data_IF_938318568183
#
_entry.id   IF_938318568183
#
_cell.length_a   1.000
_cell.length_b   1.000
_cell.length_c   1.000
_cell.angle_alpha   90.00
_cell.angle_beta   90.00
_cell.angle_gamma   90.00
#
_symmetry.space_group_name_H-M   'P 1'
#
loop_
_entity.id
_entity.type
_entity.pdbx_description
1 polymer ?
#
# COMPACT_ATOMS: atom_id res chain seq x y z
N UNK A 1 4.68 9.64 14.21
CA UNK A 1 3.54 8.71 13.09
C UNK A 1 2.13 9.26 13.33
N UNK A 2 1.42 9.83 12.21
CA UNK A 2 0.42 10.26 12.07
C UNK A 2 -1.01 9.60 11.61
N UNK A 3 -2.15 9.79 12.38
CA UNK A 3 -2.82 8.62 11.75
C UNK A 3 -4.32 9.56 11.29
N UNK A 4 -4.95 9.86 9.92
CA UNK A 4 -6.01 10.03 9.57
C UNK A 4 -7.05 9.14 10.08
N UNK A 5 -8.39 9.65 10.84
CA UNK A 5 -8.97 8.83 10.86
C UNK A 5 -11.04 9.73 10.73
N UNK A 6 -11.14 8.59 10.59
CA UNK A 6 -12.57 9.34 9.51
C UNK A 6 -13.50 9.37 10.92
N UNK A 7 -14.21 10.42 10.91
CA UNK A 7 -15.13 10.62 12.57
C UNK A 7 -16.10 9.33 12.84
N UNK A 8 -16.62 8.35 11.76
CA UNK A 8 -17.10 7.02 12.23
C UNK A 8 -16.14 6.01 12.34
N UNK A 9 -15.52 6.35 12.45
CA UNK A 9 -14.49 4.85 13.15
C UNK A 9 -13.57 5.97 14.32
N UNK A 10 -13.61 7.74 14.57
CA UNK A 10 -13.11 7.60 15.29
C UNK A 10 -13.17 6.96 17.25
N UNK A 11 -14.33 6.50 17.18
CA UNK A 11 -14.97 6.37 18.65
C UNK A 11 -14.54 4.89 18.90
N UNK A 12 -13.85 3.87 17.34
CA UNK A 12 -13.62 2.75 17.38
C UNK A 12 -11.73 2.15 17.37
N UNK A 13 -11.75 3.63 16.94
CA UNK A 13 -9.85 3.09 17.11
C UNK A 13 -9.47 4.85 17.65
N UNK A 14 -9.37 5.81 18.07
CA UNK A 14 -8.57 7.17 18.14
C UNK A 14 -8.23 7.04 19.54
N UNK A 15 -8.77 6.02 20.13
CA UNK A 15 -8.01 5.56 21.97
C UNK A 15 -7.29 5.34 21.36
N UNK A 16 -7.15 4.09 20.88
CA UNK A 16 -6.30 3.14 20.48
C UNK A 16 -4.84 3.34 20.03
N UNK A 17 -5.00 3.95 19.18
CA UNK A 17 -3.80 4.67 17.91
C UNK A 17 -3.31 5.84 19.10
N UNK A 18 -3.70 6.66 19.76
CA UNK A 18 -2.99 7.32 20.61
C UNK A 18 -2.15 6.86 21.99
N UNK A 19 -2.94 5.82 22.14
CA UNK A 19 -2.01 5.13 23.45
C UNK A 19 -1.00 4.38 22.65
N UNK A 20 -0.99 3.94 21.48
CA UNK A 20 0.29 3.16 20.59
C UNK A 20 1.21 5.10 20.15
N UNK A 21 1.02 5.66 20.41
CA UNK A 21 1.73 6.99 20.18
C UNK A 21 1.46 7.87 18.55
N UNK A 22 0.25 7.46 18.11
CA UNK A 22 0.19 8.55 16.70
C UNK A 22 -0.75 9.83 17.29
N UNK A 23 -0.16 10.88 16.52
CA UNK A 23 -0.89 11.97 16.44
C UNK A 23 -2.26 11.54 15.56
N UNK A 24 -3.36 11.77 16.47
CA UNK A 24 -4.43 10.90 15.74
C UNK A 24 -4.87 12.42 15.33
N UNK A 25 -5.29 12.58 13.84
CA UNK A 25 -5.79 13.53 13.35
C UNK A 25 -7.28 12.91 12.74
N UNK A 26 -8.64 13.64 13.37
CA UNK A 26 -9.72 12.95 12.86
C UNK A 26 -10.27 13.62 11.81
N UNK A 27 -10.66 13.22 10.32
CA UNK A 27 -10.54 14.39 9.01
C UNK A 27 -11.52 13.85 8.45
N UNK A 28 -12.82 14.81 8.18
CA UNK A 28 -13.83 14.08 6.97
C UNK A 28 -13.23 13.94 5.51
N UNK A 29 -13.99 13.14 4.83
CA UNK A 29 -13.57 13.14 3.52
C UNK A 29 -13.42 14.35 2.70
N UNK A 30 -12.28 14.74 2.21
CA UNK A 30 -11.61 16.08 1.41
C UNK A 30 -13.05 16.21 0.49
N UNK A 31 -13.67 15.68 -0.29
CA UNK A 31 -14.61 15.83 -1.02
C UNK A 31 -16.29 15.48 -0.71
N UNK A 32 -17.31 16.37 -0.42
CA UNK A 32 -18.34 16.35 0.08
C UNK A 32 -18.79 15.35 -1.24
N UNK A 33 -19.41 14.19 -1.52
CA UNK A 33 -19.58 13.49 -2.85
C UNK A 33 -21.23 14.28 -3.59
N UNK A 34 -21.92 14.98 -2.90
CA UNK A 34 -22.69 15.58 -2.98
C UNK A 34 -22.45 16.77 -3.94
N UNK A 35 -21.26 17.44 -3.70
CA UNK A 35 -20.99 18.30 -4.57
C UNK A 35 -20.63 17.84 -5.99
N UNK A 36 -19.99 16.93 -6.28
CA UNK A 36 -19.50 16.45 -7.08
C UNK A 36 -20.35 16.94 -8.65
N UNK A 37 -20.05 17.62 -9.47
CA UNK A 37 -20.71 17.73 -10.96
C UNK A 37 -21.02 16.96 -11.73
N UNK A 38 -19.70 15.82 -12.13
CA UNK A 38 -20.23 15.00 -12.72
C UNK A 38 -21.20 14.22 -12.14
N UNK A 39 -21.97 13.71 -13.00
CA UNK A 39 -23.42 12.23 -12.28
C UNK A 39 -22.72 11.64 -11.92
N UNK A 40 -22.13 10.88 -12.85
CA UNK A 40 -21.85 9.21 -12.48
C UNK A 40 -20.95 9.10 -11.55
N UNK A 41 -19.66 10.10 -11.67
CA UNK A 41 -18.51 9.38 -10.02
C UNK A 41 -19.35 10.20 -9.34
N UNK A 42 -20.39 11.15 -8.78
CA UNK A 42 -21.11 11.72 -7.64
C UNK A 42 -21.93 10.26 -7.01
N UNK A 43 -22.70 9.23 -7.91
CA UNK A 43 -23.38 8.15 -7.78
C UNK A 43 -22.79 7.02 -7.48
N UNK A 44 -21.84 7.10 -8.02
CA UNK A 44 -20.71 6.00 -7.70
C UNK A 44 -19.37 5.43 -6.72
N UNK A 45 -18.71 6.84 -6.57
CA UNK A 45 -17.84 7.07 -5.55
C UNK A 45 -18.21 6.58 -4.07
N UNK A 46 -19.56 6.19 -3.59
CA UNK A 46 -19.77 6.45 -2.50
C UNK A 46 -20.08 4.93 -2.23
N UNK A 47 -20.21 3.88 -3.54
CA UNK A 47 -20.78 2.61 -3.55
C UNK A 47 -20.26 1.51 -4.56
N UNK A 48 -18.70 2.00 -4.64
CA UNK A 48 -17.64 1.13 -5.29
C UNK A 48 -16.70 1.46 -4.64
N UNK A 49 -15.74 0.72 -4.90
CA UNK A 49 -14.25 0.06 -4.17
C UNK A 49 -14.91 -0.19 -2.35
N UNK A 50 -13.71 -0.08 -1.89
CA UNK A 50 -13.33 -0.87 -0.28
C UNK A 50 -13.74 -0.15 0.54
N UNK A 51 -13.25 1.03 0.03
CA UNK A 51 -13.59 1.89 0.97
C UNK A 51 -14.17 3.41 0.58
N UNK A 52 -15.19 3.51 -0.33
CA UNK A 52 -15.98 4.23 -1.01
C UNK A 52 -14.95 5.53 -1.05
N UNK A 53 -15.84 6.32 -0.84
CA UNK A 53 -14.80 7.93 -0.99
C UNK A 53 -13.98 8.06 0.22
N UNK A 54 -14.53 7.33 1.13
CA UNK A 54 -13.54 7.68 2.34
C UNK A 54 -11.77 7.32 2.10
N UNK A 55 -12.05 6.70 0.94
CA UNK A 55 -10.29 6.28 0.21
C UNK A 55 -9.63 7.91 -0.03
N UNK A 56 -10.23 8.45 0.14
CA UNK A 56 -9.70 9.33 -0.26
C UNK A 56 -8.99 10.48 0.84
N UNK A 57 -9.11 9.97 2.05
CA UNK A 57 -8.94 10.43 3.19
C UNK A 57 -7.24 10.46 2.70
N UNK A 58 -6.64 9.57 2.05
CA UNK A 58 -5.11 9.34 1.89
C UNK A 58 -4.76 10.80 1.26
N UNK A 59 -5.64 12.03 0.43
CA UNK A 59 -4.88 13.48 0.28
C UNK A 59 -4.49 13.71 1.22
N UNK A 60 -4.95 13.32 2.44
CA UNK A 60 -4.15 14.42 3.70
C UNK A 60 -2.76 14.53 4.17
N UNK A 61 -2.11 13.32 3.55
CA UNK A 61 -0.76 13.23 3.46
C UNK A 61 0.23 14.37 2.51
N UNK A 62 -0.75 15.14 1.56
CA UNK A 62 -0.22 16.14 0.93
C UNK A 62 -0.73 17.68 1.90
N UNK A 63 -1.15 17.76 2.82
CA UNK A 63 -1.58 18.32 3.60
C UNK A 63 -0.25 19.07 5.24
N UNK A 64 0.52 17.82 5.01
CA UNK A 64 1.49 17.79 6.42
C UNK A 64 2.72 18.57 5.84
N UNK A 65 2.34 19.74 5.26
CA UNK A 65 3.65 20.74 4.70
C UNK A 65 4.88 20.81 6.16
N UNK A 66 4.21 20.65 7.05
CA UNK A 66 5.72 21.24 8.38
C UNK A 66 6.05 19.98 8.26
N UNK A 67 6.31 19.03 7.19
CA UNK A 67 7.25 18.19 6.74
C UNK A 67 7.78 18.43 5.33
N UNK A 68 9.04 17.83 5.27
CA UNK A 68 9.27 17.61 3.30
C UNK A 68 9.08 16.78 2.87
N UNK A 69 9.38 15.48 3.70
CA UNK A 69 8.33 14.25 2.70
C UNK A 69 7.44 13.45 3.53
N UNK A 70 6.72 12.76 3.12
CA UNK A 70 5.68 12.54 3.85
C UNK A 70 5.45 11.10 3.17
N UNK A 71 5.56 9.77 4.51
CA UNK A 71 4.69 8.25 3.35
C UNK A 71 3.71 7.59 4.17
N UNK A 72 2.61 7.93 3.24
CA UNK A 72 1.68 7.11 3.50
C UNK A 72 1.28 5.62 3.46
N UNK A 73 1.10 4.98 4.51
CA UNK A 73 0.92 3.38 4.71
C UNK A 73 -0.88 3.09 4.52
N UNK A 74 -0.67 2.23 3.97
CA UNK A 74 -2.43 1.48 4.19
C UNK A 74 -1.95 0.12 5.98
N UNK A 75 -2.75 0.94 6.63
CA UNK A 75 -2.84 0.06 7.90
C UNK A 75 -2.43 -1.51 7.76
N UNK A 76 -2.60 -2.50 6.88
CA UNK A 76 -2.67 -3.39 6.22
C UNK A 76 -1.10 -3.74 5.79
N UNK A 77 0.04 -2.92 5.93
CA UNK A 77 1.30 -2.75 5.80
C UNK A 77 2.79 -2.68 6.41
N UNK A 78 3.40 -3.54 6.55
CA UNK A 78 4.71 -3.38 7.60
C UNK A 78 6.06 -3.20 6.61
N UNK A 79 7.00 -2.50 7.45
CA UNK A 79 8.28 -2.05 6.90
C UNK A 79 8.96 -3.21 7.34
N UNK A 80 9.93 -3.43 6.25
CA UNK A 80 11.10 -4.83 6.68
C UNK A 80 12.20 -4.01 6.72
N UNK A 81 12.34 -2.82 6.48
CA UNK A 81 13.57 -2.17 6.02
C UNK A 81 13.67 -0.56 5.83
N UNK A 82 14.50 0.08 6.06
CA UNK A 82 15.06 1.27 6.35
C UNK A 82 14.46 2.21 4.92
N UNK A 83 13.35 3.31 4.98
CA UNK A 83 13.35 3.76 3.41
C UNK A 83 13.82 4.86 3.37
N UNK A 84 14.99 5.37 3.94
CA UNK A 84 15.85 6.71 4.10
C UNK A 84 16.38 6.84 2.62
N UNK A 85 16.50 5.88 2.20
CA UNK A 85 16.97 6.53 0.43
C UNK A 85 15.63 7.22 -0.13
N UNK A 86 14.47 7.23 -0.03
CA UNK A 86 13.18 7.58 -0.58
C UNK A 86 13.45 9.60 -0.18
N UNK A 87 13.58 9.07 1.44
CA UNK A 87 14.21 10.56 1.80
C UNK A 87 15.21 11.70 1.60
N UNK A 88 15.95 10.99 1.14
CA UNK A 88 17.51 11.80 0.66
C UNK A 88 16.96 11.82 -0.91
N UNK A 89 16.45 11.04 -1.55
CA UNK A 89 16.28 11.46 -2.93
C UNK A 89 15.31 12.78 -2.89
N UNK A 90 13.91 12.25 -2.52
CA UNK A 90 13.11 13.99 -2.84
C UNK A 90 13.77 14.66 -1.95
N UNK A 91 14.68 15.46 -0.50
CA UNK A 91 14.55 16.45 0.20
C UNK A 91 15.99 16.63 -0.51
N UNK A 92 16.81 16.59 -1.26
CA UNK A 92 18.31 16.80 -1.87
C UNK A 92 19.30 16.77 -0.81
N UNK A 93 20.26 17.45 -1.24
CA UNK A 93 21.12 17.49 -0.68
C UNK A 93 22.63 16.74 -0.71
N UNK A 94 23.81 16.58 0.02
CA UNK A 94 25.50 16.03 -0.55
C UNK A 94 24.98 14.49 -0.84
N UNK A 95 23.68 14.16 -0.12
CA UNK A 95 24.16 12.21 -0.31
C UNK A 95 23.24 11.67 -1.42
N UNK A 96 21.84 13.06 -1.76
CA UNK A 96 20.87 12.62 -2.74
C UNK A 96 21.47 11.95 -3.84
N UNK A 97 22.45 11.87 -4.57
CA UNK A 97 22.65 11.32 -6.18
C UNK A 97 23.35 9.80 -5.31
N UNK A 98 23.67 9.30 -4.06
CA UNK A 98 23.85 8.29 -3.66
C UNK A 98 22.60 7.34 -3.68
N UNK A 99 21.53 8.01 -2.77
CA UNK A 99 20.68 7.31 -2.67
C UNK A 99 19.41 7.25 -3.49
N UNK A 100 19.66 8.03 -4.87
CA UNK A 100 18.66 7.85 -6.13
C UNK A 100 19.82 6.45 -6.97
N UNK A 101 20.65 6.46 -6.43
CA UNK A 101 21.36 5.20 -7.10
C UNK A 101 21.34 4.05 -6.31
N UNK A 102 20.71 3.90 -4.86
CA UNK A 102 20.61 2.59 -4.58
C UNK A 102 18.76 2.44 -4.60
N UNK A 103 18.12 3.40 -5.27
CA UNK A 103 16.30 3.84 -5.15
C UNK A 103 16.73 2.35 -6.33
N UNK A 104 15.73 0.71 -5.84
CA UNK A 104 15.30 -0.12 -7.01
C UNK A 104 14.14 1.02 -7.49
N UNK A 105 14.17 1.34 -9.12
CA UNK A 105 12.95 2.14 -9.04
C UNK A 105 12.72 0.85 -10.71
N UNK A 106 11.35 0.77 -11.06
CA UNK A 106 10.60 -0.39 -11.85
C UNK A 106 10.88 0.51 -12.98
N UNK A 107 11.48 -0.39 -14.14
CA UNK A 107 11.92 -0.78 -14.72
C UNK A 107 13.27 0.01 -15.21
N UNK A 108 14.16 0.23 -14.48
CA UNK A 108 15.62 0.92 -14.18
C UNK A 108 15.54 2.38 -14.88
N UNK A 109 13.94 2.70 -14.69
CA UNK A 109 13.87 4.28 -15.21
C UNK A 109 14.82 5.47 -14.17
N UNK A 110 15.61 6.62 -15.08
CA UNK A 110 15.88 7.45 -14.54
C UNK A 110 15.58 8.44 -13.68
N UNK A 111 15.52 8.73 -12.38
CA UNK A 111 15.14 9.83 -11.71
C UNK A 111 14.88 11.32 -12.58
N UNK A 112 14.02 12.05 -12.30
CA UNK A 112 13.55 13.35 -13.36
C UNK A 112 15.14 14.11 -13.10
N UNK A 113 15.79 14.21 -14.29
CA UNK A 113 17.14 15.15 -14.36
C UNK A 113 17.39 16.83 -13.62
N UNK A 114 15.77 17.29 -13.83
CA UNK A 114 15.52 18.78 -13.98
C UNK A 114 14.46 18.92 -13.19
N UNK A 115 14.16 18.42 -11.94
CA UNK A 115 13.28 19.21 -11.18
C UNK A 115 13.26 17.72 -10.06
N UNK A 116 12.31 18.56 -8.96
CA UNK A 116 12.51 17.92 -7.41
C UNK A 116 11.71 16.31 -8.05
N UNK A 117 11.73 15.12 -7.38
CA UNK A 117 10.31 14.41 -7.42
C UNK A 117 9.90 14.63 -6.22
N UNK A 118 8.13 14.22 -6.59
CA UNK A 118 7.19 14.89 -5.91
C UNK A 118 6.03 14.13 -5.09
N UNK A 119 6.63 12.47 -6.08
CA UNK A 119 6.10 11.45 -5.86
C UNK A 119 6.87 10.29 -5.96
N UNK A 120 7.05 9.43 -5.41
CA UNK A 120 7.14 8.36 -5.27
C UNK A 120 6.18 6.87 -5.00
N UNK A 121 5.98 6.34 -6.16
CA UNK A 121 4.75 4.91 -6.10
C UNK A 121 5.30 3.77 -6.74
N UNK A 122 4.19 2.69 -6.36
CA UNK A 122 4.03 1.46 -7.37
C UNK A 122 2.84 1.17 -7.61
N UNK A 123 2.43 0.70 -8.58
CA UNK A 123 1.64 0.38 -9.42
C UNK A 123 1.15 -1.19 -8.85
N UNK A 124 -0.20 -1.19 -9.18
CA UNK A 124 -1.36 -2.51 -9.24
C UNK A 124 -1.48 -2.93 -10.17
N UNK A 125 -0.07 -3.83 -10.68
CA UNK A 125 -0.04 -4.65 -12.35
C UNK A 125 -1.25 -5.94 -12.15
N UNK A 126 -1.34 -6.05 -10.64
CA UNK A 126 -2.44 -7.04 -10.74
C UNK A 126 -3.38 -6.73 -11.37
N UNK A 127 -4.17 -5.54 -10.84
CA UNK A 127 -5.48 -5.31 -11.68
C UNK A 127 -5.52 -5.16 -13.34
N UNK A 128 -4.57 -5.20 -13.75
CA UNK A 128 -4.47 -5.18 -15.73
C UNK A 128 -4.96 -6.40 -15.81
N UNK A 129 -6.55 -6.45 -16.49
CA UNK A 129 -6.84 -7.81 -16.80
C UNK A 129 -6.28 -8.16 -18.40
N UNK A 130 -6.15 -6.69 -19.14
CA UNK A 130 -5.75 -7.04 -20.58
C UNK A 130 -4.06 -6.34 -20.82
N UNK A 131 -3.30 -6.69 -21.53
CA UNK A 131 -2.41 -5.87 -22.17
C UNK A 131 -2.79 -4.89 -23.05
N UNK A 132 -1.74 -3.92 -22.36
CA UNK A 132 -1.72 -2.12 -22.70
C UNK A 132 -2.85 -1.34 -21.90
N UNK A 133 -3.24 -1.91 -21.02
CA UNK A 133 -3.98 -0.75 -20.35
C UNK A 133 -3.35 -0.30 -19.27
N UNK A 134 -3.92 0.82 -18.79
CA UNK A 134 -2.49 1.81 -17.98
C UNK A 134 -3.01 0.47 -16.31
N UNK A 135 -1.94 0.30 -15.40
CA UNK A 135 -1.93 0.11 -14.33
C UNK A 135 -2.38 1.30 -13.42
N UNK A 136 -3.68 1.26 -12.30
CA UNK A 136 -3.72 2.21 -11.21
C UNK A 136 -2.39 2.04 -10.32
N UNK A 137 -2.18 3.50 -9.63
CA UNK A 137 -1.11 3.46 -8.66
C UNK A 137 -1.85 2.25 -7.41
N UNK A 138 -0.51 1.73 -6.75
CA UNK A 138 -1.19 1.20 -5.57
C UNK A 138 -1.10 2.01 -4.26
N UNK A 139 -2.74 2.54 -3.61
CA UNK A 139 -2.80 3.11 -2.70
C UNK A 139 -2.25 3.18 -1.60
N UNK A 140 -1.91 2.26 -1.09
CA UNK A 140 -1.44 1.82 -0.04
C UNK A 140 0.34 1.75 0.17
N UNK A 141 1.02 2.25 -0.18
CA UNK A 141 2.07 2.71 -0.09
C UNK A 141 2.18 4.06 -1.35
N UNK A 142 2.49 5.31 -0.78
CA UNK A 142 3.03 6.23 -1.32
C UNK A 142 3.75 7.79 -0.62
N UNK A 143 4.83 7.86 -1.36
CA UNK A 143 5.84 8.82 -0.80
C UNK A 143 5.70 10.06 -1.34
N UNK A 144 5.30 11.19 -0.69
CA UNK A 144 4.29 12.56 -1.39
C UNK A 144 5.82 13.60 -1.26
N UNK A 145 5.93 14.52 -1.64
CA UNK A 145 6.06 15.78 -1.16
C UNK A 145 5.16 16.81 -0.53
N UNK A 146 4.97 17.02 0.20
CA UNK A 146 3.24 17.69 0.80
C UNK A 146 3.31 19.51 0.07
N UNK A 147 1.85 18.98 0.13
CA UNK A 147 1.63 20.71 -0.66
C UNK A 147 0.03 20.92 -1.13
N UNK A 148 -0.21 22.07 -0.15
CA UNK A 148 -1.58 22.22 0.33
C UNK A 148 -2.28 22.31 -1.31
N UNK A 149 -1.32 23.05 -1.92
CA UNK A 149 -1.35 23.01 -4.04
C UNK A 149 -2.27 22.18 -4.63
N UNK A 150 -1.44 20.78 -4.52
CA UNK A 150 -1.59 19.80 -4.78
C UNK A 150 -2.49 19.24 -4.26
N UNK A 151 -2.91 19.20 -3.23
CA UNK A 151 -4.11 18.59 -2.37
C UNK A 151 -5.39 19.62 -3.18
N UNK A 152 -5.18 20.74 -2.96
CA UNK A 152 -6.43 21.33 -3.83
C UNK A 152 -6.50 21.02 -5.23
N UNK A 153 -5.61 20.61 -5.48
CA UNK A 153 -5.91 20.52 -7.01
C UNK A 153 -6.95 19.01 -7.31
N UNK A 154 -6.47 17.89 -6.60
CA UNK A 154 -6.65 16.68 -6.11
C UNK A 154 -8.23 16.81 -5.86
N UNK A 155 -8.74 17.80 -5.17
CA UNK A 155 -10.18 18.16 -4.54
C UNK A 155 -10.98 18.67 -5.82
N UNK A 156 -10.59 19.66 -6.47
CA UNK A 156 -11.01 20.35 -7.75
C UNK A 156 -10.84 19.24 -9.11
N UNK A 157 -10.55 17.81 -9.27
CA UNK A 157 -10.52 16.89 -10.22
C UNK A 157 -11.46 16.52 -9.94
N UNK A 158 -11.62 15.50 -8.33
CA UNK A 158 -12.64 14.96 -8.22
C UNK A 158 -14.35 15.91 -7.99
N UNK A 159 -13.95 17.16 -7.60
CA UNK A 159 -15.48 18.06 -7.17
C UNK A 159 -16.20 17.98 -9.17
N UNK A 160 -14.98 18.03 -9.78
CA UNK A 160 -15.27 18.29 -11.32
C UNK A 160 -15.79 17.35 -11.65
N UNK A 161 -15.34 15.68 -11.28
CA UNK A 161 -16.09 14.32 -11.33
C UNK A 161 -16.10 14.00 -13.01
N UNK A 162 -14.91 14.61 -13.66
CA UNK A 162 -14.73 14.03 -15.50
C UNK A 162 -13.97 12.37 -15.22
N UNK A 163 -15.02 11.61 -14.24
CA UNK A 163 -14.70 10.38 -14.30
C UNK A 163 -15.53 9.36 -15.24
N UNK A 164 -15.49 8.68 -16.30
CA UNK A 164 -16.02 7.80 -17.20
C UNK A 164 -16.31 6.39 -16.67
N UNK A 165 -17.49 6.01 -17.26
CA UNK A 165 -17.53 4.32 -17.10
C UNK A 165 -16.37 3.72 -18.06
N UNK A 166 -15.56 2.88 -17.92
CA UNK A 166 -14.78 1.90 -18.59
C UNK A 166 -12.81 2.74 -18.89
N UNK A 167 -13.28 4.05 -18.96
CA UNK A 167 -12.39 5.23 -19.76
C UNK A 167 -11.43 6.00 -18.32
N UNK A 168 -12.27 6.01 -17.47
CA UNK A 168 -11.94 6.73 -16.20
C UNK A 168 -11.46 8.27 -16.27
N UNK A 169 -10.48 8.81 -15.26
CA UNK A 169 -10.46 10.29 -15.27
C UNK A 169 -10.16 10.93 -16.77
N UNK A 170 -10.93 11.98 -16.88
CA UNK A 170 -10.29 12.14 -18.19
C UNK A 170 -10.40 11.87 -19.58
N UNK A 171 -11.34 10.81 -19.81
CA UNK A 171 -11.05 9.40 -20.50
C UNK A 171 -10.04 8.84 -21.15
N UNK A 172 -8.82 8.89 -20.35
CA UNK A 172 -7.21 8.50 -20.25
C UNK A 172 -7.12 7.26 -20.29
N UNK A 173 -8.00 6.24 -19.71
CA UNK A 173 -7.98 5.27 -19.56
C UNK A 173 -7.73 4.73 -17.80
N UNK A 174 -7.87 5.56 -17.14
CA UNK A 174 -7.36 5.35 -16.03
C UNK A 174 -9.11 5.06 -15.20
N UNK A 175 -9.69 3.79 -15.64
CA UNK A 175 -11.10 3.31 -15.47
C UNK A 175 -10.91 1.91 -15.58
N UNK A 176 -12.41 1.50 -15.07
CA UNK A 176 -12.71 -0.22 -15.10
C UNK A 176 -11.75 -1.36 -14.49
N UNK A 177 -11.18 -0.84 -13.66
CA UNK A 177 -10.49 -1.76 -12.55
C UNK A 177 -10.95 -1.49 -10.59
N UNK A 178 -10.80 -2.27 -10.09
CA UNK A 178 -11.00 -1.52 -8.15
C UNK A 178 -10.23 -0.67 -8.14
N UNK A 179 -10.67 0.68 -7.60
CA UNK A 179 -10.25 1.89 -7.06
C UNK A 179 -9.89 2.61 -8.31
N UNK A 180 -10.47 2.38 -8.93
CA UNK A 180 -9.93 3.43 -10.75
C UNK A 180 -10.78 5.09 -10.19
N UNK A 181 -11.75 4.93 -9.23
CA UNK A 181 -12.52 6.54 -9.08
C UNK A 181 -11.92 6.87 -7.24
N UNK A 182 -11.10 6.38 -6.87
CA UNK A 182 -10.57 6.60 -5.55
C UNK A 182 -8.76 7.14 -5.75
N UNK A 183 -8.08 6.59 -5.15
CA UNK A 183 -6.70 7.35 -4.94
C UNK A 183 -6.10 6.30 -6.28
N UNK A 184 -6.70 5.32 -6.24
CA UNK A 184 -5.48 3.99 -7.60
C UNK A 184 -5.72 4.42 -8.71
N UNK A 185 -6.93 4.92 -9.26
CA UNK A 185 -6.88 5.94 -10.84
C UNK A 185 -6.83 7.15 -10.85
N UNK A 186 -6.96 8.40 -9.40
CA UNK A 186 -6.85 9.47 -9.33
C UNK A 186 -5.47 9.91 -9.85
N UNK A 187 -4.54 9.14 -8.49
CA UNK A 187 -3.38 9.17 -8.46
C UNK A 187 -2.81 9.00 -10.19
N UNK A 188 -3.06 7.93 -10.24
CA UNK A 188 -2.57 7.38 -11.95
C UNK A 188 -2.90 8.45 -13.05
N UNK A 189 -3.76 9.42 -12.88
CA UNK A 189 -4.45 9.99 -14.42
C UNK A 189 -3.76 11.70 -14.03
N UNK A 190 -3.63 11.76 -12.30
CA UNK A 190 -2.79 13.23 -12.03
C UNK A 190 -0.85 12.99 -12.61
N UNK A 191 -0.75 12.10 -12.12
CA UNK A 191 0.36 12.20 -12.60
C UNK A 191 1.36 11.58 -14.02
N UNK A 192 0.20 10.82 -14.80
CA UNK A 192 0.71 10.43 -15.82
C UNK A 192 0.34 11.65 -16.94
N UNK A 193 -0.79 12.65 -16.42
CA UNK A 193 -1.55 13.36 -17.51
C UNK A 193 -1.43 14.82 -17.41
N UNK A 194 -0.99 15.03 -15.71
CA UNK A 194 -1.35 17.17 -15.61
C UNK A 194 -0.15 17.21 -14.94
N UNK A 195 0.53 16.47 -13.94
CA UNK A 195 1.75 16.48 -13.66
C UNK A 195 2.50 15.51 -14.21
N UNK A 196 2.84 15.26 -15.61
CA UNK A 196 4.04 14.00 -16.30
C UNK A 196 5.38 14.89 -16.06
N UNK A 197 5.88 13.86 -15.21
CA UNK A 197 7.54 14.13 -15.07
C UNK A 197 8.28 14.22 -14.05
N UNK A 198 6.77 14.35 -13.20
CA UNK A 198 7.08 14.90 -11.26
C UNK A 198 6.91 13.97 -10.89
N UNK A 199 6.96 12.40 -10.94
CA UNK A 199 6.29 11.09 -10.27
C UNK A 199 7.71 10.19 -10.79
N UNK A 200 7.92 9.29 -9.92
CA UNK A 200 8.58 8.30 -10.24
C UNK A 200 8.42 6.89 -10.07
N UNK A 201 7.71 5.86 -10.69
CA UNK A 201 7.19 4.39 -10.35
C UNK A 201 8.37 3.18 -9.73
N UNK A 202 8.33 2.85 -8.36
CA UNK A 202 9.35 2.52 -7.41
C UNK A 202 9.32 0.57 -8.16
N UNK A 203 10.61 0.10 -7.67
CA UNK A 203 9.93 -1.91 -7.84
C UNK A 203 9.10 -2.01 -6.66
N UNK A 204 8.07 -2.72 -7.25
CA UNK A 204 6.82 -2.81 -6.52
C UNK A 204 7.22 -4.23 -5.95
N UNK A 205 8.04 -4.71 -6.21
CA UNK A 205 8.72 -6.43 -5.56
C UNK A 205 9.30 -5.94 -4.16
N UNK A 206 9.72 -4.57 -4.11
CA UNK A 206 10.82 -4.31 -2.99
C UNK A 206 9.74 -3.33 -2.19
N UNK A 207 9.32 -1.99 -2.78
CA UNK A 207 9.04 -0.84 -1.65
C UNK A 207 7.12 -1.14 -0.96
N UNK A 208 6.45 -2.37 -2.66
CA UNK A 208 5.30 -2.48 -2.10
C UNK A 208 4.50 -3.88 -2.08
N UNK A 209 5.56 -4.98 -1.96
CA UNK A 209 5.06 -6.11 -2.00
C UNK A 209 4.21 -6.86 -1.86
N UNK A 210 3.39 -7.25 -2.94
CA UNK A 210 2.51 -7.51 -2.72
C UNK A 210 1.78 -8.90 -3.17
N UNK A 211 2.74 -9.66 -3.43
CA UNK A 211 3.23 -10.92 -3.50
C UNK A 211 2.18 -11.24 -5.37
N UNK A 212 2.29 -10.49 -6.21
CA UNK A 212 1.28 -10.67 -7.04
C UNK A 212 1.94 -11.62 -8.52
N UNK A 213 1.42 -12.02 -9.16
CA UNK A 213 1.90 -12.54 -10.79
C UNK A 213 2.00 -11.70 -11.45
N UNK A 214 3.28 -11.32 -12.11
CA UNK A 214 3.84 -10.43 -12.55
C UNK A 214 3.11 -10.09 -14.49
N UNK A 215 2.64 -11.83 -14.68
CA UNK A 215 2.15 -12.06 -16.00
C UNK A 215 0.61 -12.67 -15.96
N UNK A 216 0.41 -12.36 -16.87
CA UNK A 216 -1.41 -13.07 -17.22
C UNK A 216 -0.94 -14.48 -17.00
N UNK A 217 -2.42 -15.04 -16.93
CA UNK A 217 -2.49 -16.17 -16.89
C UNK A 217 -3.00 -16.73 -18.17
N UNK A 218 -3.54 -18.30 -18.17
CA UNK A 218 -4.42 -18.79 -19.07
C UNK A 218 -5.43 -18.41 -19.28
N UNK A 219 -5.90 -18.45 -20.45
CA UNK A 219 -7.80 -17.29 -20.37
C UNK A 219 -7.43 -16.12 -20.52
N UNK A 220 -6.51 -15.44 -19.82
CA UNK A 220 -6.70 -13.74 -21.17
C UNK A 220 -6.39 -13.92 -22.38
N UNK A 221 -7.10 -13.38 -23.81
CA UNK A 221 -6.98 -13.08 -25.00
C UNK A 221 -5.08 -12.04 -25.02
N UNK A 222 -4.36 -12.90 -24.18
CA UNK A 222 -3.04 -12.79 -24.40
C UNK A 222 -2.34 -13.28 -25.30
N UNK A 223 -2.21 -13.85 -26.70
CA UNK A 223 -1.56 -14.97 -27.01
C UNK A 223 0.17 -14.95 -26.11
N UNK A 224 0.38 -16.18 -26.08
CA UNK A 224 1.73 -16.68 -25.56
C UNK A 224 2.81 -15.61 -26.12
N UNK A 225 3.63 -14.62 -25.93
CA UNK A 225 4.69 -13.96 -26.66
C UNK A 225 5.29 -14.71 -27.40
N UNK A 226 5.28 -14.69 -28.63
CA UNK A 226 5.90 -15.50 -29.79
C UNK A 226 6.69 -14.78 -29.64
N UNK A 227 7.91 -16.04 -29.02
CA UNK A 227 9.60 -15.91 -29.33
C UNK A 227 10.22 -16.30 -27.76
N UNK A 228 9.73 -16.23 -26.77
CA UNK A 228 10.02 -16.57 -25.33
C UNK A 228 10.13 -17.89 -25.06
N UNK A 229 11.11 -18.22 -24.85
CA UNK A 229 11.87 -19.71 -23.98
C UNK A 229 10.21 -20.38 -23.51
N UNK A 230 9.90 -21.19 -23.27
CA UNK A 230 8.95 -21.70 -23.00
C UNK A 230 7.57 -20.99 -22.62
N UNK A 231 7.27 -20.40 -23.84
CA UNK A 231 5.64 -20.10 -23.97
C UNK A 231 5.14 -19.39 -22.87
N UNK A 232 6.28 -18.34 -21.72
CA UNK A 232 5.48 -17.77 -21.13
C UNK A 232 4.60 -16.68 -21.77
N UNK A 233 3.44 -15.67 -20.79
CA UNK A 233 2.76 -15.14 -20.92
C UNK A 233 3.28 -13.77 -21.09
N UNK A 234 2.48 -12.69 -21.53
CA UNK A 234 3.19 -11.50 -21.28
C UNK A 234 3.18 -10.87 -19.89
N UNK A 235 4.01 -9.95 -19.58
CA UNK A 235 4.19 -8.85 -18.21
C UNK A 235 2.93 -8.35 -18.39
N UNK A 236 2.30 -7.71 -17.00
CA UNK A 236 1.21 -7.05 -17.43
C UNK A 236 1.40 -5.29 -17.36
N UNK A 237 2.95 -5.28 -17.20
CA UNK A 237 3.72 -4.18 -17.59
C UNK A 237 3.45 -3.89 -18.72
N UNK A 238 3.61 -4.80 -19.44
CA UNK A 238 3.82 -4.67 -21.17
C UNK A 238 5.28 -4.84 -21.51
N UNK A 239 6.42 -5.34 -20.94
CA UNK A 239 7.68 -5.25 -21.10
C UNK A 239 7.82 -6.64 -21.76
N UNK A 240 8.67 -7.03 -21.97
CA UNK A 240 9.24 -8.32 -22.54
C UNK A 240 9.81 -9.02 -21.42
N UNK A 241 10.13 -8.74 -20.23
CA UNK A 241 10.87 -9.19 -18.95
C UNK A 241 10.51 -8.63 -17.81
N UNK A 242 9.94 -9.57 -16.59
CA UNK A 242 9.04 -8.70 -15.38
C UNK A 242 9.62 -9.64 -14.65
N UNK A 243 10.17 -8.58 -13.47
CA UNK A 243 10.47 -9.46 -11.95
C UNK A 243 9.14 -10.22 -11.60
N UNK A 244 9.53 -11.29 -11.29
CA UNK A 244 8.18 -11.99 -10.19
C UNK A 244 8.55 -12.32 -8.48
N UNK A 245 7.43 -11.38 -8.40
CA UNK A 245 7.55 -10.66 -7.16
C UNK A 245 6.84 -12.35 -6.22
N UNK A 246 6.31 -13.17 -6.41
CA UNK A 246 6.41 -14.17 -5.27
C UNK A 246 7.48 -14.76 -5.31
N UNK A 247 8.95 -14.72 -5.79
CA UNK A 247 10.02 -14.87 -5.57
C UNK A 247 11.10 -14.16 -5.33
N UNK A 248 10.77 -13.17 -4.96
CA UNK A 248 11.49 -12.23 -4.13
C UNK A 248 11.72 -12.38 -2.56
N UNK A 249 13.35 -12.10 -2.74
CA UNK A 249 13.67 -12.74 -1.59
C UNK A 249 13.32 -11.88 -0.54
N UNK A 250 13.13 -12.24 0.92
CA UNK A 250 12.80 -11.70 2.17
C UNK A 250 13.16 -10.57 2.65
N UNK A 251 14.99 -10.83 2.29
CA UNK A 251 16.40 -9.61 2.89
C UNK A 251 16.39 -8.46 1.92
N UNK A 252 15.57 -8.67 0.23
CA UNK A 252 15.44 -7.49 -0.15
C UNK A 252 14.14 -6.61 -0.22
N UNK A 253 13.18 -6.73 0.22
CA UNK A 253 12.03 -6.12 0.54
C UNK A 253 11.94 -5.36 1.51
N UNK A 254 11.85 -4.40 0.93
CA UNK A 254 11.54 -3.13 2.37
C UNK A 254 9.71 -2.72 2.55
N UNK A 255 9.06 -2.82 1.66
CA UNK A 255 7.65 -2.77 2.89
C UNK A 255 7.22 -3.75 1.86
N UNK A 256 6.17 -4.68 2.66
CA UNK A 256 4.44 -5.53 1.81
C UNK A 256 3.61 -5.00 2.42
N UNK A 257 2.17 -5.12 1.56
CA UNK A 257 1.34 -5.00 1.72
C UNK A 257 -0.01 -6.11 0.88
N UNK A 258 -0.86 -6.06 2.84
CA UNK A 258 -1.45 -7.44 2.49
C UNK A 258 -2.61 -7.35 1.60
N UNK A 259 -2.90 -7.11 0.74
CA UNK A 259 -3.84 -7.11 -0.15
C UNK A 259 -3.68 -8.35 -1.09
N UNK A 260 -3.18 -8.98 -1.23
CA UNK A 260 -3.08 -10.50 -2.52
C UNK A 260 -3.35 -11.32 -0.93
N UNK A 261 -2.05 -11.48 -0.27
CA UNK A 261 -1.77 -12.28 1.12
C UNK A 261 -2.69 -12.39 1.99
N UNK A 262 -3.67 -11.47 1.69
CA UNK A 262 -4.60 -11.37 3.35
C UNK A 262 -4.22 -10.80 4.20
N UNK A 263 -4.62 -10.18 5.00
CA UNK A 263 -4.42 -9.78 6.14
C UNK A 263 -4.08 -10.78 7.23
N UNK A 264 -2.89 -10.07 8.05
CA UNK A 264 -2.10 -10.89 9.10
C UNK A 264 -3.34 -11.51 9.97
N UNK A 265 -4.21 -10.68 10.58
CA UNK A 265 -5.27 -10.63 11.60
C UNK A 265 -6.25 -12.17 10.82
N UNK A 266 -5.80 -12.21 9.54
CA UNK A 266 -7.07 -13.67 9.10
C UNK A 266 -6.55 -14.61 9.28
N UNK A 267 -5.30 -15.20 10.43
CA UNK A 267 -4.93 -16.33 10.34
C UNK A 267 -4.75 -17.11 9.39
N UNK A 268 -4.67 -16.92 7.90
CA UNK A 268 -4.26 -17.45 7.03
C UNK A 268 -3.07 -18.19 6.53
N UNK A 269 -2.56 -19.18 6.42
CA UNK A 269 -1.72 -20.14 6.45
C UNK A 269 -1.69 -20.58 5.09
N UNK A 270 -1.03 -20.51 3.96
CA UNK A 270 -1.22 -20.27 2.71
C UNK A 270 -0.85 -22.27 2.23
N UNK A 271 0.77 -22.38 3.28
CA UNK A 271 1.36 -23.83 3.38
C UNK A 271 1.72 -24.20 2.18
N UNK A 272 2.88 -24.96 2.06
CA UNK A 272 3.83 -25.76 0.47
C UNK A 272 2.36 -26.41 0.13
N UNK A 273 1.71 -25.96 -0.66
CA UNK A 273 0.27 -27.26 -1.68
C UNK A 273 1.26 -27.56 -2.95
N UNK A 274 2.57 -27.50 -2.92
CA UNK A 274 3.35 -28.10 -4.16
C UNK A 274 4.30 -27.37 -4.21
N UNK A 275 5.24 -28.55 -3.93
CA UNK A 275 6.85 -27.93 -4.70
C UNK A 275 6.48 -26.49 -5.95
N UNK A 276 6.79 -25.56 -5.44
CA UNK A 276 6.81 -24.57 -6.77
C UNK A 276 5.79 -23.97 -6.62
N UNK A 277 4.91 -23.87 -5.50
CA UNK A 277 4.01 -22.43 -4.64
C UNK A 277 4.65 -21.44 -4.21
N UNK A 278 5.13 -20.31 -5.08
CA UNK A 278 5.75 -19.64 -4.74
C UNK A 278 5.23 -18.62 -4.14
N UNK A 279 3.95 -18.46 -4.24
CA UNK A 279 3.42 -17.61 -3.51
C UNK A 279 2.48 -17.94 -2.24
N UNK A 280 2.52 -18.84 -2.08
CA UNK A 280 1.71 -19.56 -0.83
C UNK A 280 3.33 -19.14 0.04
N UNK A 281 4.09 -19.28 -0.09
CA UNK A 281 5.29 -19.56 0.54
C UNK A 281 6.00 -18.08 0.87
N UNK A 282 5.55 -17.32 0.46
CA UNK A 282 6.16 -15.66 0.66
C UNK A 282 5.37 -15.12 1.21
N UNK A 283 3.84 -15.63 0.99
CA UNK A 283 2.85 -14.54 2.02
C UNK A 283 2.95 -15.34 3.23
N UNK A 284 3.72 -16.73 3.37
CA UNK A 284 3.72 -16.91 4.62
C UNK A 284 4.94 -16.92 5.70
N UNK A 285 5.84 -16.36 4.69
CA UNK A 285 6.93 -15.15 4.95
C UNK A 285 6.93 -14.33 5.59
N UNK A 286 6.22 -12.74 4.79
CA UNK A 286 5.67 -11.95 5.31
C UNK A 286 4.58 -12.03 6.36
N UNK A 287 3.75 -13.02 6.37
CA UNK A 287 2.58 -13.32 7.73
C UNK A 287 4.21 -13.69 8.80
N UNK A 288 4.85 -14.68 8.64
CA UNK A 288 5.68 -14.79 9.86
C UNK A 288 6.68 -13.24 10.43
N UNK A 289 6.76 -12.49 9.62
CA UNK A 289 7.30 -11.40 10.08
C UNK A 289 6.31 -10.59 10.69
N UNK A 290 5.13 -10.58 10.38
CA UNK A 290 4.10 -9.46 10.76
C UNK A 290 4.24 -9.83 12.31
N UNK A 291 3.32 -11.07 12.97
CA UNK A 291 3.68 -11.91 13.50
C UNK A 291 4.90 -12.06 15.02
N UNK A 292 6.25 -11.70 14.24
CA UNK A 292 7.76 -11.77 14.37
C UNK A 292 7.71 -10.18 15.18
N UNK A 293 7.52 -9.55 14.37
CA UNK A 293 7.23 -7.69 14.79
C UNK A 293 6.47 -6.89 15.49
N UNK A 294 4.87 -7.80 16.24
CA UNK A 294 3.89 -7.98 16.98
C UNK A 294 4.98 -8.49 18.03
N UNK A 295 5.69 -9.72 18.26
CA UNK A 295 6.02 -10.39 19.57
C UNK A 295 7.62 -9.19 19.62
N UNK A 296 7.95 -8.90 18.73
CA UNK A 296 9.14 -7.87 19.49
C UNK A 296 8.40 -6.57 20.27
N UNK A 297 7.48 -5.76 20.18
CA UNK A 297 6.57 -5.11 20.58
C UNK A 297 5.85 -5.10 22.17
N UNK A 298 5.14 -6.65 21.47
CA UNK A 298 4.67 -7.10 22.95
C UNK A 298 5.81 -7.37 24.04
N UNK A 299 6.65 -7.77 23.53
CA UNK A 299 8.22 -8.24 24.57
C UNK A 299 8.76 -6.59 25.02
N UNK A 300 8.79 -5.89 24.43
CA UNK A 300 9.21 -4.45 24.84
C UNK A 300 8.35 -3.82 25.71
N UNK A 301 7.00 -4.10 25.49
CA UNK A 301 6.01 -3.38 26.61
C UNK A 301 6.18 -3.95 28.20
N UNK A 302 6.18 -5.40 27.90
CA UNK A 302 6.76 -6.36 28.99
C UNK A 302 7.94 -5.57 30.05
N UNK A 303 9.27 -5.19 29.36
CA UNK A 303 10.41 -4.90 30.18
C UNK A 303 9.97 -3.66 30.38
N UNK A 304 9.78 -3.01 29.85
CA UNK A 304 9.55 -1.35 30.44
C UNK A 304 8.04 -1.14 31.67
N UNK A 305 7.96 -2.48 31.97
CA UNK A 305 6.76 -2.34 33.17
C UNK A 305 5.32 -2.24 32.78
N UNK A 306 5.50 -1.66 31.38
CA UNK A 306 3.79 -0.70 30.84
C UNK A 306 3.30 -1.58 30.61
N UNK A 307 3.74 -3.18 30.74
CA UNK A 307 2.70 -4.11 30.66
C UNK A 307 1.84 -4.44 32.04
N UNK A 308 0.80 -4.17 32.25
CA UNK A 308 0.05 -5.21 33.63
C UNK A 308 -0.33 -6.40 33.03
N UNK A 309 0.14 -6.88 31.79
CA UNK A 309 -0.32 -8.31 31.58
C UNK A 309 0.85 -9.16 31.91
N UNK A 310 0.41 -9.99 32.53
CA UNK A 310 1.51 -11.09 33.42
C UNK A 310 1.97 -12.28 32.00
N UNK A 311 2.97 -12.28 32.35
CA UNK A 311 3.90 -13.37 31.44
C UNK A 311 3.01 -15.14 31.56
N UNK A 312 2.42 -14.88 29.98
CA UNK A 312 1.42 -16.15 30.26
C UNK A 312 -0.09 -16.04 30.25
N UNK A 313 -0.34 -14.61 29.80
CA UNK A 313 -1.20 -14.12 29.74
C UNK A 313 -2.00 -13.44 28.07
N UNK A 314 -1.32 -13.59 27.31
CA UNK A 314 -1.61 -12.81 25.92
C UNK A 314 -1.46 -13.92 25.03
N UNK A 315 -0.48 -14.92 24.80
CA UNK A 315 -0.26 -15.47 23.53
C UNK A 315 -0.99 -17.28 23.96
N UNK A 316 -2.29 -17.03 23.68
CA UNK A 316 -3.05 -18.43 24.26
C UNK A 316 -3.36 -18.71 22.91
N UNK A 317 -2.66 -18.76 21.84
CA UNK A 317 -3.19 -19.32 20.25
C UNK A 317 -2.12 -20.68 20.02
N UNK A 318 -2.63 -21.63 19.83
CA UNK A 318 -1.95 -22.83 19.73
C UNK A 318 -1.80 -23.13 17.81
N UNK A 319 -2.75 -22.54 17.70
CA UNK A 319 -3.04 -22.26 15.67
C UNK A 319 -1.55 -22.07 15.07
N UNK A 320 -0.31 -23.27 14.58
CA UNK A 320 0.34 -23.04 14.11
C UNK A 320 1.77 -21.72 14.70
N UNK A 321 1.80 -22.48 15.81
CA UNK A 321 2.78 -21.69 16.96
C UNK A 321 4.05 -21.32 16.23
N UNK A 322 4.67 -22.00 15.33
CA UNK A 322 5.75 -21.49 14.77
C UNK A 322 6.13 -20.67 13.95
N UNK A 323 4.17 -20.18 13.49
CA UNK A 323 4.39 -19.01 12.07
C UNK A 323 3.75 -17.89 12.87
N UNK A 324 2.35 -18.29 13.70
CA UNK A 324 1.38 -17.22 14.13
C UNK A 324 2.19 -17.01 15.31
N UNK A 325 3.24 -17.43 16.28
CA UNK A 325 3.47 -17.30 17.82
C UNK A 325 2.92 -16.72 18.78
N UNK A 326 1.71 -17.60 18.63
CA UNK A 326 0.92 -17.39 19.50
C UNK A 326 -0.42 -16.69 19.36
N UNK A 327 -0.39 -15.72 18.40
CA UNK A 327 -1.60 -14.96 18.22
C UNK A 327 -2.33 -15.50 17.28
N UNK A 328 -2.97 -16.60 17.31
CA UNK A 328 -3.92 -17.34 16.06
C UNK A 328 -4.43 -18.39 16.69
N UNK A 329 -5.77 -18.66 17.67
CA UNK A 329 -6.17 -20.05 18.10
C UNK A 329 -6.66 -20.96 17.25
N UNK A 330 -6.97 -20.37 15.49
CA UNK A 330 -7.35 -21.21 14.68
C UNK A 330 -7.26 -20.36 13.58
N UNK A 331 -7.91 -20.89 12.54
CA UNK A 331 -7.76 -20.60 11.07
C UNK A 331 -8.75 -19.06 10.91
N UNK A 332 -8.33 -18.09 9.90
CA UNK A 332 -9.96 -17.58 9.47
C UNK A 332 -9.62 -15.95 10.88
N UNK A 333 -10.53 -14.71 10.56
CA UNK A 333 -10.32 -13.91 11.43
C UNK A 333 -10.78 -13.52 12.56
N UNK A 334 -11.44 -14.90 12.89
CA UNK A 334 -12.25 -15.50 14.28
C UNK A 334 -10.96 -15.99 14.74
N UNK A 335 -10.43 -16.61 14.79
CA UNK A 335 -9.26 -17.07 15.51
C UNK A 335 -7.86 -16.31 16.01
N UNK A 336 -8.21 -14.72 15.63
CA UNK A 336 -6.70 -13.58 15.53
C UNK A 336 -7.27 -13.61 17.35
N UNK A 337 -6.32 -13.48 18.16
CA UNK A 337 -6.20 -12.84 19.16
C UNK A 337 -5.77 -11.16 19.20
N UNK A 338 -6.42 -10.57 19.04
CA UNK A 338 -6.14 -9.03 19.25
C UNK A 338 -4.74 -8.51 20.23
N UNK A 339 -3.86 -7.70 19.81
CA UNK A 339 -3.29 -7.06 20.43
C UNK A 339 -3.95 -6.47 21.93
N UNK A 340 -3.96 -6.14 23.14
CA UNK A 340 -3.89 -5.97 24.12
C UNK A 340 -2.67 -4.72 24.30
N UNK A 341 -3.30 -3.32 24.16
CA UNK A 341 -2.72 -1.95 24.61
C UNK A 341 -2.28 -1.89 25.38
N UNK A 342 -1.46 -1.53 26.53
CA UNK A 342 -1.73 -1.36 27.87
C UNK A 342 -1.93 0.10 28.17
N UNK A 343 -2.56 0.16 29.25
CA UNK A 343 -3.60 0.90 29.48
C UNK A 343 -2.87 2.32 30.51
N UNK A 344 -1.12 2.27 30.28
CA UNK A 344 -0.41 2.90 31.16
C UNK A 344 0.70 3.80 30.23
N UNK A 345 0.39 3.93 29.01
CA UNK A 345 1.07 4.02 27.77
C UNK A 345 0.95 6.04 27.92
N UNK A 346 1.87 6.25 29.03
CA UNK A 346 2.55 7.61 28.81
C UNK A 346 4.06 7.76 28.17
N UNK A 347 4.17 8.04 27.17
CA UNK A 347 4.95 7.95 26.51
C UNK A 347 6.06 9.38 27.65
N UNK A 348 7.48 8.28 27.82
CA UNK A 348 9.03 9.18 28.46
C UNK A 348 8.21 10.90 27.94
#
# INVERSE_FOLDING_TARGET
MIAFVHPSAAACSASDLRALGYDVRVKETPVNATEIRGEFLRRTIQVRGCCQEKELLKLYAYTLTDYPVAVHLDVDSILLRPLDDLFDAMIGGGDAAEAARRLAVHGGAALPENGPVNFFFTRDYNLVNKPGKPAGIQGGFMAVRPSVEVYEEYRGIVLQGDHYPGSGWGRKGHGGYYGAQQIQGLCAYYYDHVHPGTAVELDRCRYNQMVDDPRFGRGVKAEPSAGMAGGAFPCRDGRDECEDCRTTPLGKIRSAHFTICQKPWTCRYFGEKSAGDTHGRLCDELHGEWHRIRSDLEEMWRQDGRDTIRVGEVQDGDYRLDHFRGHCSRAGGRGYIPLKIPTTVGLP
#
